data_IF_612660116062
#
_entry.id   IF_612660116062
#
_cell.length_a   1.000
_cell.length_b   1.000
_cell.length_c   1.000
_cell.angle_alpha   90.00
_cell.angle_beta   90.00
_cell.angle_gamma   90.00
#
_symmetry.space_group_name_H-M   'P 1'
#
loop_
_entity.id
_entity.type
_entity.pdbx_description
1 polymer ?
#
# COMPACT_ATOMS: atom_id res chain seq x y z
N UNK A 1 -45.23 62.34 32.09
CA UNK A 1 -44.61 61.61 31.49
C UNK A 1 -43.36 61.39 30.47
N UNK A 2 -42.26 61.66 31.17
CA UNK A 2 -41.29 62.37 29.93
C UNK A 2 -39.93 62.00 30.86
N UNK A 3 -39.58 61.00 30.57
CA UNK A 3 -37.89 60.65 31.41
C UNK A 3 -37.24 59.23 31.47
N UNK A 4 -37.53 59.12 30.43
CA UNK A 4 -37.12 57.22 30.04
C UNK A 4 -35.92 56.75 28.95
N UNK A 5 -35.93 57.82 27.56
CA UNK A 5 -35.68 57.54 26.16
C UNK A 5 -34.08 57.70 26.06
N UNK A 6 -33.60 58.62 26.78
CA UNK A 6 -32.15 59.03 26.62
C UNK A 6 -31.17 58.08 27.87
N UNK A 7 -31.45 56.88 28.75
CA UNK A 7 -30.96 56.40 29.40
C UNK A 7 -30.83 54.64 28.24
N UNK A 8 -31.55 54.46 27.72
CA UNK A 8 -31.55 53.22 26.59
C UNK A 8 -30.24 53.40 25.63
N UNK A 9 -30.58 54.47 25.08
CA UNK A 9 -29.41 54.59 24.02
C UNK A 9 -27.96 55.06 24.38
N UNK A 10 -27.44 55.20 25.00
CA UNK A 10 -26.19 54.87 26.00
C UNK A 10 -25.71 54.02 26.28
N UNK A 11 -26.52 53.01 26.82
CA UNK A 11 -26.44 51.79 26.95
C UNK A 11 -25.86 50.64 25.77
N UNK A 12 -26.96 50.97 24.59
CA UNK A 12 -26.86 50.30 23.31
C UNK A 12 -25.55 50.86 22.78
N UNK A 13 -24.82 51.75 22.78
CA UNK A 13 -23.37 52.76 22.13
C UNK A 13 -21.96 51.81 22.92
N UNK A 14 -22.71 51.62 24.84
CA UNK A 14 -21.25 50.77 25.37
C UNK A 14 -21.34 49.69 24.73
N UNK A 15 -22.47 49.31 24.15
CA UNK A 15 -22.55 47.64 24.19
C UNK A 15 -21.63 47.08 22.92
N UNK A 16 -21.89 47.92 21.52
CA UNK A 16 -21.62 48.10 20.26
C UNK A 16 -20.26 48.29 20.78
N UNK A 17 -19.06 48.89 21.39
CA UNK A 17 -18.00 49.78 21.50
C UNK A 17 -16.91 48.66 21.98
N UNK A 18 -17.27 47.56 22.59
CA UNK A 18 -17.16 46.63 23.19
C UNK A 18 -17.09 45.23 22.53
N UNK A 19 -17.99 45.04 21.54
CA UNK A 19 -18.15 44.18 20.25
C UNK A 19 -16.49 43.97 19.55
N UNK A 20 -15.73 45.30 19.06
CA UNK A 20 -14.71 44.66 18.73
C UNK A 20 -13.37 43.90 19.09
N UNK A 21 -13.33 43.82 20.52
CA UNK A 21 -12.29 43.30 21.52
C UNK A 21 -12.84 41.83 21.19
N UNK A 22 -13.82 41.30 21.25
CA UNK A 22 -13.98 39.79 21.49
C UNK A 22 -13.38 38.81 20.72
N UNK A 23 -13.48 39.79 19.43
CA UNK A 23 -12.64 39.10 17.66
C UNK A 23 -11.35 39.17 17.55
N UNK A 24 -10.44 39.41 18.61
CA UNK A 24 -9.27 38.92 18.53
C UNK A 24 -9.08 37.59 19.70
N UNK A 25 -9.59 36.58 18.98
CA UNK A 25 -9.24 35.43 19.02
C UNK A 25 -7.78 35.24 18.14
N UNK A 26 -7.11 35.81 18.30
CA UNK A 26 -6.40 35.30 17.67
C UNK A 26 -6.02 34.42 16.92
N UNK A 27 -5.75 34.00 15.85
CA UNK A 27 -5.19 32.85 15.08
C UNK A 27 -3.61 32.81 15.37
N UNK A 28 -3.35 32.00 17.05
CA UNK A 28 -1.86 31.91 17.22
C UNK A 28 -1.26 30.92 15.63
N UNK A 29 -0.53 32.10 15.00
CA UNK A 29 0.54 31.46 14.13
C UNK A 29 1.42 30.55 15.12
N UNK A 30 1.27 29.79 15.70
CA UNK A 30 2.13 28.99 16.19
C UNK A 30 2.81 28.14 14.96
N UNK A 31 4.09 27.75 15.35
CA UNK A 31 4.71 26.31 14.74
C UNK A 31 4.04 25.22 14.75
N UNK A 32 2.87 25.07 14.80
CA UNK A 32 2.27 23.70 14.70
C UNK A 32 2.49 22.74 13.86
N UNK A 33 3.33 22.07 14.42
CA UNK A 33 4.39 20.97 13.61
C UNK A 33 2.47 20.18 13.16
N UNK A 34 1.95 20.09 11.90
CA UNK A 34 1.07 19.22 11.74
C UNK A 34 1.58 18.35 11.01
N UNK A 35 1.50 17.27 12.19
CA UNK A 35 2.42 15.67 11.34
C UNK A 35 1.29 14.85 10.40
N UNK A 36 1.62 14.78 9.52
CA UNK A 36 0.54 13.82 8.14
C UNK A 36 1.36 12.29 8.27
N UNK A 37 0.51 11.30 8.48
CA UNK A 37 1.35 10.03 8.23
C UNK A 37 0.89 9.25 7.12
N UNK A 38 1.24 9.24 6.05
CA UNK A 38 1.87 8.91 4.79
C UNK A 38 1.48 7.33 5.00
N UNK A 39 0.78 6.57 5.00
CA UNK A 39 1.19 4.68 4.62
C UNK A 39 1.30 4.63 2.98
N UNK A 40 2.27 3.51 2.56
CA UNK A 40 2.13 3.27 0.76
C UNK A 40 2.23 2.08 1.20
N UNK A 41 1.31 1.07 0.53
CA UNK A 41 1.22 -0.53 0.45
C UNK A 41 1.80 -0.74 -1.21
N UNK A 42 2.57 -1.29 -1.30
CA UNK A 42 3.37 -2.00 -2.69
C UNK A 42 2.29 -3.47 -2.79
N UNK A 43 1.80 -3.92 -3.38
CA UNK A 43 1.79 -5.49 -3.72
C UNK A 43 2.05 -6.00 -4.96
N UNK A 44 3.09 -6.65 -4.97
CA UNK A 44 3.67 -7.37 -6.06
C UNK A 44 3.46 -8.98 -6.04
N UNK A 45 3.01 -9.08 -7.51
CA UNK A 45 1.88 -10.32 -7.54
C UNK A 45 2.79 -11.55 -7.78
N UNK A 46 2.89 -12.80 -7.51
CA UNK A 46 3.73 -14.08 -7.90
C UNK A 46 4.01 -13.84 -9.45
N UNK A 47 5.32 -14.34 -10.00
CA UNK A 47 6.12 -14.25 -11.20
C UNK A 47 6.48 -15.67 -11.11
N UNK A 48 6.46 -16.49 -12.40
CA UNK A 48 7.17 -17.48 -12.58
C UNK A 48 7.13 -17.27 -14.35
N UNK A 49 8.47 -17.50 -14.57
CA UNK A 49 9.15 -17.99 -15.99
C UNK A 49 10.00 -19.03 -15.85
N UNK A 50 9.77 -19.60 -17.16
CA UNK A 50 10.81 -20.61 -17.78
C UNK A 50 11.73 -19.52 -18.66
N UNK A 51 13.08 -19.77 -18.57
CA UNK A 51 14.19 -18.96 -19.16
C UNK A 51 14.22 -20.22 -20.20
N UNK A 52 14.73 -21.55 -19.84
CA UNK A 52 15.24 -22.48 -20.54
C UNK A 52 14.76 -23.82 -20.32
N UNK A 53 14.86 -24.71 -21.13
CA UNK A 53 14.12 -26.04 -20.77
C UNK A 53 15.30 -27.26 -21.16
N UNK A 54 15.60 -28.27 -21.00
CA UNK A 54 17.04 -29.04 -21.04
C UNK A 54 16.33 -30.09 -21.01
N UNK A 55 15.94 -30.81 -21.62
CA UNK A 55 15.76 -32.54 -21.56
C UNK A 55 16.98 -33.20 -21.38
N UNK A 56 16.64 -34.01 -20.00
CA UNK A 56 17.65 -35.09 -19.35
C UNK A 56 17.18 -36.69 -19.55
N UNK A 57 17.70 -37.63 -19.33
CA UNK A 57 17.44 -39.38 -19.52
C UNK A 57 16.01 -39.21 -18.56
N UNK A 58 16.08 -38.56 -16.92
CA UNK A 58 15.28 -38.53 -16.25
C UNK A 58 14.22 -37.61 -16.35
N UNK A 59 14.48 -36.89 -16.98
CA UNK A 59 13.05 -35.68 -17.04
C UNK A 59 13.09 -34.37 -17.55
N UNK A 60 13.20 -33.16 -16.98
CA UNK A 60 13.26 -32.00 -17.74
C UNK A 60 14.21 -30.62 -16.75
N UNK A 61 15.32 -30.62 -17.05
CA UNK A 61 15.94 -29.47 -16.25
C UNK A 61 15.40 -27.77 -17.15
N UNK A 62 14.63 -27.22 -15.82
CA UNK A 62 14.49 -26.12 -16.25
C UNK A 62 15.15 -24.74 -15.85
N UNK A 63 15.44 -23.83 -16.32
CA UNK A 63 16.08 -22.63 -15.74
C UNK A 63 15.01 -21.54 -15.82
N UNK A 64 14.23 -21.09 -14.86
CA UNK A 64 13.42 -20.62 -14.15
C UNK A 64 13.87 -19.29 -13.32
N UNK A 65 12.78 -17.78 -14.16
CA UNK A 65 13.06 -16.92 -13.29
C UNK A 65 11.86 -16.71 -12.43
N UNK A 66 11.78 -16.74 -11.25
CA UNK A 66 10.75 -16.49 -9.75
C UNK A 66 10.86 -15.62 -8.69
N UNK A 67 9.70 -14.52 -8.34
CA UNK A 67 9.93 -13.66 -7.23
C UNK A 67 9.33 -14.21 -6.14
N UNK A 68 9.10 -15.41 -6.34
CA UNK A 68 8.91 -16.73 -4.88
C UNK A 68 9.91 -17.37 -4.51
N UNK A 69 10.10 -17.80 -3.08
CA UNK A 69 10.35 -18.81 -2.82
C UNK A 69 10.56 -20.42 -2.87
N UNK A 70 9.57 -20.38 -3.47
CA UNK A 70 8.67 -21.57 -3.91
C UNK A 70 7.98 -21.86 -5.11
N UNK A 71 7.71 -22.93 -5.87
CA UNK A 71 6.67 -23.17 -6.70
C UNK A 71 6.33 -24.56 -7.24
N UNK A 72 4.91 -24.51 -7.50
CA UNK A 72 4.31 -26.32 -7.63
C UNK A 72 4.57 -26.39 -9.00
N UNK A 73 5.01 -27.57 -9.14
CA UNK A 73 5.19 -28.24 -10.34
C UNK A 73 4.42 -29.92 -10.24
N UNK A 74 3.70 -30.32 -11.28
CA UNK A 74 2.93 -31.37 -11.06
C UNK A 74 2.38 -31.85 -9.42
N UNK A 75 2.70 -30.51 -8.98
CA UNK A 75 1.55 -31.55 -7.62
C UNK A 75 3.27 -31.53 -6.05
N UNK A 76 4.42 -31.16 -6.77
CA UNK A 76 5.48 -31.25 -6.05
C UNK A 76 6.03 -30.03 -5.61
N UNK A 77 6.16 -29.55 -4.41
CA UNK A 77 7.14 -28.34 -3.98
C UNK A 77 8.48 -27.67 -4.63
N UNK A 78 9.15 -27.16 -5.31
CA UNK A 78 9.86 -26.76 -5.60
C UNK A 78 10.55 -25.43 -5.13
N UNK A 79 11.64 -25.38 -3.75
CA UNK A 79 11.92 -24.34 -2.54
C UNK A 79 13.46 -23.85 -3.48
N UNK A 80 13.56 -22.51 -3.18
CA UNK A 80 15.05 -22.03 -3.31
C UNK A 80 15.11 -20.97 -2.59
N UNK A 81 17.03 -21.30 -2.63
CA UNK A 81 17.49 -20.44 -1.13
C UNK A 81 16.80 -19.09 -1.66
N UNK A 82 16.80 -18.23 -2.80
CA UNK A 82 16.23 -17.05 -3.13
C UNK A 82 15.54 -16.93 -4.37
N UNK A 83 14.77 -15.75 -4.18
CA UNK A 83 13.86 -15.63 -5.36
C UNK A 83 14.80 -15.12 -6.39
N UNK A 84 14.60 -15.16 -7.91
CA UNK A 84 15.41 -14.82 -9.22
C UNK A 84 15.54 -16.04 -10.13
N UNK A 85 16.16 -16.27 -10.44
CA UNK A 85 16.67 -17.36 -11.39
C UNK A 85 17.37 -18.74 -10.47
N UNK A 86 16.85 -19.87 -10.83
CA UNK A 86 17.20 -20.74 -10.46
C UNK A 86 16.73 -22.68 -11.16
N UNK A 87 17.62 -23.31 -11.22
CA UNK A 87 17.20 -24.52 -11.63
C UNK A 87 16.16 -25.26 -11.00
N UNK A 88 15.75 -26.11 -12.02
CA UNK A 88 14.57 -27.00 -11.26
C UNK A 88 14.62 -28.39 -12.06
N UNK A 89 15.22 -29.33 -11.11
CA UNK A 89 14.94 -30.69 -12.56
C UNK A 89 13.37 -31.57 -11.82
N UNK A 90 12.55 -31.52 -12.82
CA UNK A 90 11.39 -31.94 -13.24
C UNK A 90 11.76 -33.40 -13.44
N UNK A 91 11.21 -34.46 -12.48
CA UNK A 91 10.99 -36.14 -13.48
C UNK A 91 10.40 -35.82 -14.45
N UNK A 92 10.80 -36.83 -15.45
CA UNK A 92 9.50 -37.38 -16.42
C UNK A 92 8.56 -37.67 -15.58
N UNK A 93 7.26 -37.70 -16.27
CA UNK A 93 5.77 -38.38 -15.57
C UNK A 93 6.18 -39.88 -15.86
N UNK A 94 5.67 -40.74 -14.58
CA UNK A 94 4.81 -42.34 -15.25
C UNK A 94 4.63 -42.55 -16.65
N UNK A 95 4.86 -43.76 -16.55
CA UNK A 95 4.71 -44.14 -18.10
C UNK A 95 2.91 -44.11 -18.39
N UNK A 96 3.06 -43.21 -19.58
CA UNK A 96 0.92 -42.54 -19.98
C UNK A 96 0.89 -41.32 -19.04
N UNK A 97 1.69 -40.97 -18.87
CA UNK A 97 1.13 -39.42 -17.90
C UNK A 97 2.06 -38.64 -18.97
N UNK A 98 1.23 -37.21 -19.18
CA UNK A 98 1.44 -36.09 -20.05
C UNK A 98 1.85 -34.90 -19.34
N UNK A 99 3.15 -34.87 -19.53
CA UNK A 99 3.35 -33.09 -19.36
C UNK A 99 3.05 -31.66 -19.82
N UNK A 100 1.81 -31.22 -19.70
CA UNK A 100 1.50 -29.99 -20.55
C UNK A 100 2.10 -28.68 -20.08
N UNK A 101 2.87 -28.10 -20.65
CA UNK A 101 3.93 -26.68 -20.56
C UNK A 101 2.65 -25.66 -21.10
N UNK A 102 2.02 -25.45 -20.30
CA UNK A 102 1.03 -24.05 -20.50
C UNK A 102 1.94 -22.85 -21.35
N UNK A 103 1.62 -22.70 -22.48
CA UNK A 103 2.13 -21.22 -23.41
C UNK A 103 2.60 -20.22 -22.27
#
# INVERSE_FOLDING_TARGET
MTGSRLQSARATLGALMLAPMLCAAESSLGAGSATARVRLVVVVPPVFQVLQSTQTAEGHDYLVWTNMKSIMIGGREYRFARPGENTVHVPAPPAGAWVVHGL
#
